data_IF_263672187285
#
_entry.id   IF_263672187285
#
_cell.length_a   1.000
_cell.length_b   1.000
_cell.length_c   1.000
_cell.angle_alpha   90.00
_cell.angle_beta   90.00
_cell.angle_gamma   90.00
#
_symmetry.space_group_name_H-M   'P 1'
#
loop_
_entity.id
_entity.type
_entity.pdbx_description
1 polymer ?
#
# COMPACT_ATOMS: atom_id res chain seq x y z
N UNK A 1 -2.13 0.29 24.93
CA UNK A 1 -1.99 -1.26 24.36
C UNK A 1 -1.87 -1.69 25.40
N UNK A 2 -2.56 -3.09 25.57
CA UNK A 2 -1.99 -4.02 26.80
C UNK A 2 -1.15 -5.30 26.81
N UNK A 3 0.19 -5.48 27.93
CA UNK A 3 1.44 -6.00 27.21
C UNK A 3 1.01 -7.44 26.86
N UNK A 4 1.84 -7.82 25.62
CA UNK A 4 1.79 -9.09 25.00
C UNK A 4 3.35 -9.79 25.47
N UNK A 5 2.95 -10.60 25.80
CA UNK A 5 4.01 -11.85 26.30
C UNK A 5 4.19 -12.86 24.85
N UNK A 6 5.60 -13.01 24.98
CA UNK A 6 6.25 -13.35 23.69
C UNK A 6 7.62 -14.09 23.86
N UNK A 7 8.07 -15.17 23.45
CA UNK A 7 9.40 -15.64 23.56
C UNK A 7 10.69 -14.83 22.71
N UNK A 8 12.03 -14.49 23.04
CA UNK A 8 12.41 -14.06 22.85
C UNK A 8 12.98 -14.52 21.45
N UNK A 9 12.91 -15.53 20.75
CA UNK A 9 13.17 -15.70 19.26
C UNK A 9 12.03 -15.21 18.65
N UNK A 10 10.89 -14.56 19.27
CA UNK A 10 9.76 -13.94 18.36
C UNK A 10 10.43 -12.47 18.31
N UNK A 11 10.89 -11.76 18.96
CA UNK A 11 11.47 -10.52 19.14
C UNK A 11 11.46 -9.83 18.50
N UNK A 12 12.22 -10.25 16.77
CA UNK A 12 12.73 -9.46 15.74
C UNK A 12 11.36 -9.14 14.61
N UNK A 13 10.38 -10.47 14.69
CA UNK A 13 9.59 -10.43 13.98
C UNK A 13 8.48 -9.65 14.50
N UNK A 14 8.73 -9.19 15.84
CA UNK A 14 7.36 -8.76 16.51
C UNK A 14 7.63 -7.13 15.57
N UNK A 15 8.90 -6.99 16.19
CA UNK A 15 9.74 -5.42 16.05
C UNK A 15 9.92 -4.77 14.13
N UNK A 16 9.79 -6.22 13.12
CA UNK A 16 9.41 -5.85 12.32
C UNK A 16 7.98 -5.67 11.81
N UNK A 17 6.82 -6.51 12.25
CA UNK A 17 5.74 -5.70 12.37
C UNK A 17 5.26 -4.84 12.46
N UNK A 18 5.84 -3.81 13.36
CA UNK A 18 5.14 -2.93 14.42
C UNK A 18 5.96 -1.80 13.41
N UNK A 19 7.14 -2.43 13.07
CA UNK A 19 8.27 -1.34 11.65
C UNK A 19 7.03 -0.65 10.54
N UNK A 20 6.47 -2.25 10.38
CA UNK A 20 5.91 -2.33 9.03
C UNK A 20 4.58 -1.60 8.96
N UNK A 21 3.87 -1.43 10.18
CA UNK A 21 2.45 -1.40 10.43
C UNK A 21 2.76 0.23 10.72
N UNK A 22 3.23 1.10 11.48
CA UNK A 22 3.63 1.88 11.66
C UNK A 22 4.03 2.90 11.22
N UNK A 23 5.84 2.51 10.91
CA UNK A 23 6.60 3.40 10.65
C UNK A 23 6.37 3.37 9.10
N UNK A 24 6.46 2.52 8.63
CA UNK A 24 6.71 2.34 6.95
C UNK A 24 5.35 3.24 6.55
N UNK A 25 4.09 3.20 7.18
CA UNK A 25 2.96 3.79 6.89
C UNK A 25 3.37 5.50 6.67
N UNK A 26 4.15 6.21 7.90
CA UNK A 26 4.50 7.44 7.86
C UNK A 26 5.36 7.81 6.69
N UNK A 27 6.03 6.44 5.94
CA UNK A 27 7.05 7.27 5.17
C UNK A 27 6.11 6.96 3.75
N UNK A 28 5.17 5.93 3.65
CA UNK A 28 4.32 5.81 2.66
C UNK A 28 3.50 7.63 2.28
N UNK A 29 3.19 8.08 4.11
CA UNK A 29 2.63 9.20 3.55
C UNK A 29 2.96 10.46 3.31
N UNK A 30 4.78 10.25 3.51
CA UNK A 30 5.21 11.86 2.98
C UNK A 30 5.62 11.30 1.59
N UNK A 31 5.94 10.37 0.81
CA UNK A 31 5.99 10.22 -0.47
C UNK A 31 4.96 10.60 -1.18
N UNK A 32 3.64 10.32 -0.67
CA UNK A 32 2.13 10.67 -1.03
C UNK A 32 2.09 12.08 -1.20
N UNK A 33 2.47 12.76 -0.02
CA UNK A 33 2.39 14.27 -0.21
C UNK A 33 3.22 14.87 -0.64
N UNK A 34 4.65 14.66 -0.69
CA UNK A 34 5.75 15.40 -2.16
C UNK A 34 4.78 14.67 -3.45
N UNK A 35 4.17 13.73 -3.61
CA UNK A 35 4.20 13.68 -5.07
C UNK A 35 2.39 14.63 -5.17
N UNK A 36 1.95 14.79 -4.28
CA UNK A 36 0.49 15.60 -4.00
C UNK A 36 0.97 17.11 -4.49
N UNK A 37 2.28 17.42 -3.94
CA UNK A 37 2.78 18.78 -3.71
C UNK A 37 3.71 19.22 -5.17
N UNK A 38 4.08 18.17 -6.19
CA UNK A 38 4.69 18.13 -7.05
C UNK A 38 3.51 18.43 -8.30
N UNK A 39 1.99 17.95 -7.97
CA UNK A 39 1.07 18.02 -8.59
C UNK A 39 0.56 19.43 -8.67
N UNK A 40 0.94 20.44 -7.99
CA UNK A 40 0.26 21.82 -7.66
C UNK A 40 -0.77 21.72 -6.42
N UNK A 41 -0.82 20.23 -5.62
CA UNK A 41 -1.76 20.68 -4.19
C UNK A 41 -0.97 21.54 -3.32
N UNK A 42 -1.27 22.64 -2.92
CA UNK A 42 -1.09 23.42 -1.64
C UNK A 42 -1.31 23.19 -0.45
N UNK A 43 -1.87 22.52 0.29
CA UNK A 43 -1.87 21.35 1.22
C UNK A 43 -2.00 20.03 1.51
N UNK A 44 -1.46 18.88 0.81
CA UNK A 44 -1.26 17.66 0.57
C UNK A 44 -1.72 17.04 1.63
N UNK A 45 -1.86 17.30 3.21
CA UNK A 45 -1.50 17.56 4.46
C UNK A 45 -3.34 17.13 4.89
N UNK A 46 -4.17 18.17 4.13
CA UNK A 46 -5.20 18.27 4.18
C UNK A 46 -6.22 17.09 3.16
N UNK A 47 -5.95 16.91 2.08
CA UNK A 47 -6.02 16.35 1.20
C UNK A 47 -6.06 14.58 2.05
N UNK A 48 -5.13 14.28 2.66
CA UNK A 48 -4.77 12.56 2.71
C UNK A 48 -5.29 12.50 3.85
N UNK A 49 -5.17 13.52 5.15
CA UNK A 49 -5.48 12.96 6.27
C UNK A 49 -6.97 12.37 6.54
N UNK A 50 -7.96 12.69 5.75
CA UNK A 50 -9.01 11.69 5.96
C UNK A 50 -9.23 10.45 4.96
N UNK A 51 -8.48 10.76 4.18
CA UNK A 51 -8.10 9.05 3.09
C UNK A 51 -7.45 8.53 4.19
N UNK A 52 -6.13 9.09 4.74
CA UNK A 52 -5.18 7.62 5.19
C UNK A 52 -6.21 6.95 6.21
N UNK A 53 -6.70 8.28 7.45
CA UNK A 53 -7.23 7.93 8.34
C UNK A 53 -8.38 6.29 8.45
N UNK A 54 -8.93 6.79 6.97
CA UNK A 54 -9.89 6.34 6.61
C UNK A 54 -9.29 5.00 6.74
N UNK A 55 -8.51 4.69 5.62
CA UNK A 55 -7.71 3.38 5.29
C UNK A 55 -6.97 2.20 6.67
N UNK A 56 -6.90 3.24 7.17
CA UNK A 56 -5.79 2.54 8.46
C UNK A 56 -6.98 2.53 9.68
N UNK A 57 -7.91 2.83 9.77
CA UNK A 57 -9.22 2.66 10.73
C UNK A 57 -9.82 1.33 10.24
N UNK A 58 -10.21 1.43 8.66
CA UNK A 58 -10.66 0.32 8.41
C UNK A 58 -10.18 -1.01 8.16
N UNK A 59 -8.41 -1.13 8.01
CA UNK A 59 -7.87 -1.84 8.42
C UNK A 59 -7.65 -2.64 9.65
N UNK A 60 -7.67 -1.71 10.27
CA UNK A 60 -7.39 -2.16 12.18
C UNK A 60 -8.76 -3.01 12.24
N UNK A 61 -9.88 -2.16 11.66
CA UNK A 61 -11.53 -2.54 12.72
C UNK A 61 -11.20 -4.15 11.80
N UNK A 62 -10.70 -4.80 10.81
CA UNK A 62 -10.88 -5.76 10.26
C UNK A 62 -9.97 -6.69 10.26
N UNK A 63 -8.49 -6.48 10.89
CA UNK A 63 -7.48 -6.99 11.31
C UNK A 63 -7.74 -8.63 11.95
N UNK A 64 -7.16 -9.67 11.91
CA UNK A 64 -5.68 -9.76 11.12
C UNK A 64 -6.73 -10.28 9.49
N UNK A 65 -7.59 -10.00 8.90
CA UNK A 65 -8.47 -10.08 7.62
C UNK A 65 -8.47 -8.84 7.05
N UNK A 66 -8.04 -7.64 6.96
CA UNK A 66 -8.02 -6.27 6.75
C UNK A 66 -8.18 -6.37 5.11
N UNK A 67 -8.24 -7.44 4.55
CA UNK A 67 -8.31 -7.49 3.04
C UNK A 67 -9.47 -7.06 2.34
N UNK A 68 -10.74 -7.46 3.15
CA UNK A 68 -12.05 -6.88 3.03
C UNK A 68 -12.37 -5.48 2.88
N UNK A 69 -11.46 -4.29 2.98
CA UNK A 69 -11.36 -3.25 3.13
C UNK A 69 -10.29 -2.57 1.75
N UNK A 70 -9.69 -3.59 1.56
CA UNK A 70 -8.63 -3.64 0.41
C UNK A 70 -9.71 -2.96 -1.43
N UNK A 71 -9.12 -1.78 -1.71
CA UNK A 71 -9.86 -1.30 -2.86
C UNK A 71 -8.70 -0.47 -3.78
N UNK A 72 -9.29 0.22 -4.75
CA UNK A 72 -8.12 0.34 -5.71
C UNK A 72 -8.04 -0.62 -6.73
N UNK A 73 -7.32 0.66 -8.18
CA UNK A 73 -7.21 -0.32 -9.09
C UNK A 73 -6.49 -1.80 -9.57
N UNK A 74 -6.00 -1.58 -7.90
CA UNK A 74 -5.01 -3.10 -8.30
C UNK A 74 -6.12 -4.15 -7.68
N UNK A 75 -7.01 -4.06 -7.10
CA UNK A 75 -7.97 -5.02 -6.37
C UNK A 75 -8.76 -5.29 -7.64
N UNK A 76 -9.13 -4.24 -8.30
CA UNK A 76 -10.12 -3.81 -9.78
C UNK A 76 -9.90 -4.67 -10.39
N UNK A 77 -8.07 -5.08 -10.92
CA UNK A 77 -8.13 -5.28 -12.01
C UNK A 77 -7.69 -4.22 -13.21
N UNK A 78 -7.55 -3.28 -12.67
CA UNK A 78 -7.47 -2.15 -13.64
C UNK A 78 -6.14 -1.94 -13.94
N UNK A 79 -5.56 -2.83 -14.96
CA UNK A 79 -3.98 -2.65 -14.93
C UNK A 79 -3.97 -1.03 -15.89
N UNK A 80 -4.46 -0.58 -16.64
CA UNK A 80 -4.73 0.32 -16.96
C UNK A 80 -4.61 1.87 -16.29
N UNK A 81 -5.09 1.97 -15.09
CA UNK A 81 -4.85 2.65 -14.01
C UNK A 81 -3.38 2.41 -13.74
N UNK A 82 -3.22 1.40 -13.26
CA UNK A 82 -1.65 0.81 -12.57
C UNK A 82 -0.51 1.47 -13.53
N UNK A 83 -0.25 0.92 -14.72
CA UNK A 83 0.45 1.64 -16.01
C UNK A 83 0.19 2.96 -15.77
N UNK A 84 -0.47 3.73 -15.77
CA UNK A 84 -0.54 5.59 -15.67
C UNK A 84 0.01 6.18 -14.64
N UNK A 85 -0.27 4.99 -13.56
CA UNK A 85 0.25 5.68 -12.21
C UNK A 85 2.13 5.38 -12.57
N UNK A 86 2.29 4.15 -13.14
CA UNK A 86 3.77 3.86 -13.14
C UNK A 86 4.79 4.65 -14.26
N UNK A 87 3.78 5.25 -15.13
CA UNK A 87 4.53 6.29 -15.87
C UNK A 87 4.37 7.36 -15.34
N UNK A 88 3.00 8.27 -14.91
CA UNK A 88 3.71 9.56 -14.30
C UNK A 88 4.99 9.19 -12.88
N UNK A 89 5.06 8.10 -12.43
CA UNK A 89 6.26 7.86 -11.90
C UNK A 89 7.73 7.63 -12.26
N UNK A 90 7.74 7.85 -13.71
CA UNK A 90 9.17 7.54 -14.23
C UNK A 90 9.93 8.22 -14.14
N UNK A 91 9.72 9.68 -13.77
CA UNK A 91 10.96 10.81 -13.07
C UNK A 91 11.14 10.70 -11.65
N UNK A 92 10.88 9.70 -10.88
CA UNK A 92 10.53 10.01 -9.26
C UNK A 92 10.93 8.34 -8.66
N UNK A 93 12.38 7.65 -9.02
CA UNK A 93 12.83 6.41 -8.95
C UNK A 93 12.63 5.76 -7.61
N UNK A 94 12.36 6.67 -6.28
CA UNK A 94 12.27 6.36 -5.01
C UNK A 94 10.80 6.18 -5.01
N UNK A 95 10.04 7.45 -5.21
CA UNK A 95 8.22 7.07 -5.07
C UNK A 95 8.01 5.58 -6.21
N UNK A 96 8.09 5.42 -7.33
CA UNK A 96 8.36 4.67 -8.14
C UNK A 96 8.35 2.58 -7.83
N UNK A 97 9.24 2.86 -7.32
CA UNK A 97 10.01 1.57 -6.68
C UNK A 97 8.98 0.86 -5.30
N UNK A 98 8.97 2.23 -4.44
CA UNK A 98 7.88 1.91 -3.05
C UNK A 98 6.61 1.87 -3.86
N UNK A 99 6.13 2.09 -4.49
CA UNK A 99 4.85 1.82 -5.38
C UNK A 99 4.65 0.83 -5.96
N UNK A 100 5.36 0.01 -6.69
CA UNK A 100 5.55 -1.25 -7.28
C UNK A 100 5.60 -2.19 -6.22
N UNK A 101 6.40 -1.91 -5.07
CA UNK A 101 6.69 -3.05 -4.35
C UNK A 101 5.38 -3.30 -3.58
N UNK A 102 5.05 -1.99 -3.32
CA UNK A 102 3.33 -2.00 -2.39
C UNK A 102 2.23 -2.75 -3.17
N UNK A 103 2.59 -2.10 -4.72
CA UNK A 103 0.66 -2.52 -5.10
C UNK A 103 1.01 -4.01 -5.64
N UNK A 104 2.38 -4.87 -5.57
CA UNK A 104 2.71 -6.28 -5.57
C UNK A 104 2.39 -6.73 -4.32
N UNK A 105 2.67 -6.33 -3.36
CA UNK A 105 2.25 -6.84 -2.54
C UNK A 105 0.67 -7.02 -2.21
N UNK A 106 -0.20 -5.93 -2.35
CA UNK A 106 -1.75 -5.47 -2.19
C UNK A 106 -2.32 -6.22 -3.64
N UNK A 107 -1.39 -6.92 -4.91
CA UNK A 107 -2.02 -8.00 -5.61
C UNK A 107 -2.06 -8.87 -4.82
N UNK A 108 -1.03 -9.80 -4.25
CA UNK A 108 -0.92 -10.71 -3.95
C UNK A 108 -1.52 -10.85 -3.07
N UNK A 109 -1.42 -9.82 -1.98
CA UNK A 109 -3.18 -9.83 -1.12
C UNK A 109 -4.38 -9.94 -1.23
N UNK A 110 -4.79 -9.45 -2.41
CA UNK A 110 -5.90 -9.56 -3.23
C UNK A 110 -6.07 -11.22 -3.83
N UNK A 111 -5.38 -11.28 -4.43
CA UNK A 111 -5.25 -12.94 -5.46
C UNK A 111 -5.40 -13.93 -4.15
N UNK A 112 -4.65 -13.90 -3.04
CA UNK A 112 -4.90 -15.07 -1.88
C UNK A 112 -6.52 -14.88 -1.17
N UNK A 113 -6.61 -13.70 -1.63
CA UNK A 113 -8.25 -14.03 -0.86
C UNK A 113 -9.30 -13.61 -1.67
N UNK A 114 -9.08 -13.91 -2.95
CA UNK A 114 -10.44 -14.26 -3.76
C UNK A 114 -10.81 -13.02 -4.58
N UNK A 115 -10.15 -11.96 -4.17
CA UNK A 115 -10.63 -10.62 -4.19
C UNK A 115 -10.10 -10.31 -6.02
N UNK A 116 -9.54 -10.81 -6.41
CA UNK A 116 -9.10 -10.84 -7.96
C UNK A 116 -8.93 -11.79 -8.43
N UNK A 117 -9.66 -12.21 -9.67
CA UNK A 117 -9.10 -13.53 -10.58
C UNK A 117 -7.90 -13.26 -10.81
N UNK A 118 -6.86 -14.86 -11.44
CA UNK A 118 -5.12 -14.64 -11.82
C UNK A 118 -4.83 -14.14 -13.35
N UNK A 119 -6.02 -13.71 -14.08
CA UNK A 119 -5.58 -13.26 -15.91
C UNK A 119 -6.16 -11.65 -15.52
N UNK A 120 -6.27 -10.99 -14.30
CA UNK A 120 -6.95 -9.59 -13.61
C UNK A 120 -5.28 -9.37 -12.69
N UNK A 121 -4.85 -10.59 -11.51
CA UNK A 121 -4.02 -10.60 -11.04
C UNK A 121 -2.52 -10.25 -12.12
N UNK A 122 -2.27 -11.42 -12.90
CA UNK A 122 -1.40 -10.74 -14.08
C UNK A 122 -1.18 -10.00 -15.23
N UNK A 123 -2.45 -9.32 -15.38
CA UNK A 123 -2.47 -7.94 -16.06
C UNK A 123 -2.08 -6.80 -15.17
N UNK A 124 -2.18 -6.71 -13.90
CA UNK A 124 -1.81 -5.77 -12.98
C UNK A 124 -0.09 -6.35 -12.58
N UNK A 125 0.60 -7.17 -12.36
CA UNK A 125 1.85 -7.72 -12.25
C UNK A 125 2.47 -7.05 -13.58
N UNK A 126 2.19 -7.30 -14.94
CA UNK A 126 2.54 -7.10 -16.03
C UNK A 126 2.80 -5.15 -16.13
N UNK A 127 1.86 -4.62 -15.77
CA UNK A 127 1.50 -3.40 -15.63
C UNK A 127 2.53 -2.43 -14.70
N UNK A 128 2.77 -3.41 -13.48
CA UNK A 128 3.71 -2.69 -12.56
C UNK A 128 5.37 -2.77 -13.09
N UNK A 129 5.43 -3.83 -14.23
CA UNK A 129 6.83 -4.11 -14.82
C UNK A 129 7.65 -4.77 -13.60
N UNK A 130 9.15 -4.74 -14.09
CA UNK A 130 10.31 -5.05 -13.61
C UNK A 130 10.88 -4.37 -12.32
N UNK A 131 11.64 -4.12 -11.50
CA UNK A 131 12.71 -3.49 -10.50
C UNK A 131 13.52 -3.29 -11.23
#
# INVERSE_FOLDING_TARGET
GEPVVLEDAARPLYHAALVHGANHVVTLVAQASALLAAAGVDDPGRLLGPLVHASVDGALADAPGAVSTLTGPVVRGDAGTVASHVEALASRPEAAQAYRAVARATADVALSSGRIGPAAYAAVIAALGDD
#
